data_IF_840795803238
#
_entry.id   IF_840795803238
#
_cell.length_a   1.000
_cell.length_b   1.000
_cell.length_c   1.000
_cell.angle_alpha   90.00
_cell.angle_beta   90.00
_cell.angle_gamma   90.00
#
_symmetry.space_group_name_H-M   'P 1'
#
loop_
_entity.id
_entity.type
_entity.pdbx_description
1 polymer ?
#
# COMPACT_ATOMS: atom_id res chain seq x y z
N UNK A 1 -22.82 -17.12 14.07
CA UNK A 1 -22.93 -18.17 13.16
C UNK A 1 -22.07 -17.35 12.21
N UNK A 2 -20.69 -17.39 11.74
CA UNK A 2 -20.29 -16.50 10.40
C UNK A 2 -20.95 -17.27 9.47
N UNK A 3 -21.55 -16.69 8.22
CA UNK A 3 -21.80 -17.06 7.24
C UNK A 3 -20.41 -16.28 6.35
N UNK A 4 -20.04 -17.91 6.04
CA UNK A 4 -18.58 -17.46 4.79
C UNK A 4 -19.11 -17.16 3.11
N UNK A 5 -18.53 -15.83 3.00
CA UNK A 5 -19.04 -15.45 2.16
C UNK A 5 -18.08 -16.11 0.95
N UNK A 6 -16.71 -16.94 1.35
CA UNK A 6 -16.23 -17.50 0.48
C UNK A 6 -15.65 -19.14 0.77
N UNK A 7 -15.25 -19.96 0.03
CA UNK A 7 -15.30 -21.51 0.36
C UNK A 7 -13.47 -21.48 0.35
N UNK A 8 -12.60 -20.48 0.33
CA UNK A 8 -10.90 -20.13 0.01
C UNK A 8 -10.56 -18.42 0.55
N UNK A 9 -10.48 -18.51 1.58
CA UNK A 9 -9.55 -16.82 1.72
C UNK A 9 -8.06 -16.81 2.56
N UNK A 10 -7.25 -16.48 2.07
CA UNK A 10 -5.75 -16.55 2.67
C UNK A 10 -5.49 -14.78 2.74
N UNK A 11 -4.75 -14.59 4.02
CA UNK A 11 -4.54 -13.86 4.57
C UNK A 11 -2.63 -13.57 4.16
N UNK A 12 -2.42 -12.68 3.50
CA UNK A 12 -0.63 -13.02 3.16
C UNK A 12 -0.39 -10.99 3.46
N UNK A 13 0.64 -11.09 4.38
CA UNK A 13 1.36 -9.54 4.50
C UNK A 13 2.33 -9.53 4.53
N UNK A 14 2.90 -8.71 4.07
CA UNK A 14 2.27 -8.13 2.67
C UNK A 14 1.62 -8.84 1.81
N UNK A 15 0.86 -8.29 1.24
CA UNK A 15 0.40 -8.60 0.16
C UNK A 15 1.33 -8.56 -1.21
N UNK A 16 1.76 -9.96 -1.43
CA UNK A 16 3.04 -10.40 -2.76
C UNK A 16 2.18 -9.50 -3.91
N UNK A 17 0.97 -9.55 -4.35
CA UNK A 17 0.55 -9.23 -5.48
C UNK A 17 0.70 -7.21 -5.50
N UNK A 18 0.10 -6.91 -4.64
CA UNK A 18 -0.35 -5.31 -4.20
C UNK A 18 0.80 -4.64 -3.77
N UNK A 19 1.66 -5.43 -3.19
CA UNK A 19 3.65 -4.81 -3.20
C UNK A 19 4.30 -5.12 -4.10
N UNK A 20 4.49 -5.74 -5.25
CA UNK A 20 4.85 -6.05 -6.37
C UNK A 20 4.46 -4.91 -7.42
N UNK A 21 3.38 -4.24 -7.25
CA UNK A 21 2.47 -3.12 -7.88
C UNK A 21 3.16 -1.96 -7.47
N UNK A 22 3.35 -1.86 -6.04
CA UNK A 22 3.48 -0.49 -5.12
C UNK A 22 5.36 -0.40 -5.76
N UNK A 23 6.46 -1.06 -5.98
CA UNK A 23 7.59 -1.39 -5.90
C UNK A 23 7.58 -0.77 -7.84
N UNK A 24 6.73 -1.35 -8.49
CA UNK A 24 6.78 -0.57 -10.08
C UNK A 24 6.80 0.68 -10.14
N UNK A 25 5.75 1.42 -9.38
CA UNK A 25 5.27 2.48 -9.18
C UNK A 25 6.09 3.13 -8.39
N UNK A 26 7.12 2.59 -7.19
CA UNK A 26 7.96 3.39 -6.73
C UNK A 26 9.15 3.63 -7.97
N UNK A 27 9.82 2.58 -8.78
CA UNK A 27 10.54 2.62 -9.67
C UNK A 27 10.44 3.57 -10.69
N UNK A 28 9.38 3.92 -10.66
CA UNK A 28 8.82 4.52 -12.10
C UNK A 28 8.52 6.39 -11.52
N UNK A 29 8.43 6.54 -10.33
CA UNK A 29 8.70 7.68 -9.35
C UNK A 29 10.33 8.13 -9.45
N UNK A 30 10.84 7.09 -8.45
CA UNK A 30 12.50 7.42 -8.97
C UNK A 30 13.35 7.67 -10.14
N UNK A 31 12.99 7.22 -11.00
CA UNK A 31 13.29 7.20 -12.63
C UNK A 31 12.62 8.62 -13.27
N UNK A 32 11.57 8.65 -12.72
CA UNK A 32 11.02 10.13 -13.45
C UNK A 32 11.87 11.41 -12.24
N UNK A 33 11.91 11.11 -11.51
CA UNK A 33 12.70 12.11 -10.40
C UNK A 33 14.26 12.45 -10.30
N UNK A 34 14.53 11.52 -11.58
CA UNK A 34 16.08 11.44 -11.84
C UNK A 34 16.30 12.23 -13.48
N UNK A 35 14.96 12.45 -13.96
CA UNK A 35 15.56 13.28 -15.23
C UNK A 35 15.77 14.76 -14.72
N UNK A 36 16.02 15.24 -15.99
CA UNK A 36 16.92 16.67 -15.73
C UNK A 36 15.41 17.63 -15.46
N UNK A 37 15.72 18.72 -15.03
CA UNK A 37 14.87 19.99 -14.70
C UNK A 37 13.88 20.42 -16.26
N UNK A 38 12.72 20.70 -16.14
CA UNK A 38 12.27 20.92 -17.68
C UNK A 38 11.56 19.73 -18.27
N UNK A 39 11.89 18.58 -18.00
CA UNK A 39 11.31 17.28 -18.73
C UNK A 39 9.92 17.03 -18.97
N UNK A 40 9.14 18.20 -18.56
CA UNK A 40 7.51 17.95 -18.24
C UNK A 40 6.98 16.87 -17.22
N UNK A 41 8.06 16.26 -16.47
CA UNK A 41 7.25 14.71 -15.67
C UNK A 41 6.98 15.14 -14.27
N UNK A 42 6.90 16.47 -13.93
CA UNK A 42 6.39 16.51 -12.56
C UNK A 42 5.22 15.31 -12.03
N UNK A 43 4.06 16.34 -13.05
CA UNK A 43 2.44 15.25 -12.34
C UNK A 43 2.60 13.36 -12.88
N UNK A 44 2.99 13.16 -13.94
CA UNK A 44 3.24 11.70 -13.70
C UNK A 44 4.19 11.04 -12.15
N UNK A 45 5.37 11.83 -12.31
CA UNK A 45 6.55 11.65 -11.10
C UNK A 45 5.36 11.79 -9.59
N UNK A 46 4.89 12.41 -9.11
CA UNK A 46 3.86 12.41 -7.75
C UNK A 46 2.58 11.74 -7.78
N UNK A 47 2.11 11.15 -9.43
CA UNK A 47 1.09 10.53 -9.64
C UNK A 47 1.67 9.04 -9.43
N UNK A 48 3.08 8.72 -9.89
CA UNK A 48 3.18 7.70 -9.29
C UNK A 48 3.62 7.33 -8.02
N UNK A 49 4.60 8.46 -6.76
CA UNK A 49 5.14 8.64 -5.82
C UNK A 49 3.69 8.30 -4.82
N UNK A 50 2.54 9.08 -5.14
CA UNK A 50 1.68 8.89 -4.41
C UNK A 50 0.80 7.68 -4.34
N UNK A 51 0.50 7.28 -5.48
CA UNK A 51 0.01 5.58 -5.72
C UNK A 51 1.25 4.25 -5.11
N UNK A 52 2.41 4.41 -5.59
CA UNK A 52 3.18 3.62 -4.74
C UNK A 52 2.81 3.55 -3.36
N UNK A 53 2.97 5.28 -2.70
CA UNK A 53 2.42 4.86 -1.04
C UNK A 53 1.14 4.28 -1.18
N UNK A 54 0.12 4.58 -1.53
CA UNK A 54 -1.21 4.38 -1.65
C UNK A 54 -1.45 2.29 -1.48
N UNK A 55 -0.39 2.17 -2.39
CA UNK A 55 -0.32 0.34 -2.63
C UNK A 55 0.59 -0.18 -1.90
N UNK A 56 1.42 0.33 -1.15
CA UNK A 56 2.46 -0.10 0.23
C UNK A 56 1.23 -0.57 1.21
N UNK A 57 0.48 0.70 1.49
CA UNK A 57 -0.13 0.83 2.77
C UNK A 57 -1.38 0.00 2.16
N UNK A 58 -2.01 -0.64 1.17
CA UNK A 58 -2.51 -1.29 0.72
C UNK A 58 -2.51 -2.96 1.27
N UNK A 59 -1.05 -3.09 0.67
CA UNK A 59 -0.39 -4.15 0.91
C UNK A 59 -0.48 -4.72 2.41
N UNK A 60 -0.78 -4.44 3.47
CA UNK A 60 -0.99 -4.35 4.67
C UNK A 60 -2.68 -4.68 4.95
N UNK A 61 -2.92 -4.16 4.37
CA UNK A 61 -4.51 -4.39 4.67
C UNK A 61 -5.61 -5.32 3.75
N UNK A 62 -5.22 -5.74 2.49
CA UNK A 62 -5.61 -6.65 1.46
C UNK A 62 -6.20 -8.13 2.01
N UNK A 63 -6.74 -8.72 1.42
CA UNK A 63 -7.13 -9.96 1.30
C UNK A 63 -6.96 -10.99 -0.10
N UNK A 64 -6.51 -11.72 -0.18
CA UNK A 64 -6.97 -12.52 -1.13
C UNK A 64 -8.06 -13.26 -1.18
N UNK A 65 -8.69 -13.48 -1.68
CA UNK A 65 -9.53 -14.52 -1.96
C UNK A 65 -9.77 -15.29 -3.16
N UNK A 66 -10.27 -16.64 -3.59
CA UNK A 66 -10.74 -17.21 -4.37
C UNK A 66 -12.25 -17.32 -4.54
N UNK A 67 -12.52 -16.77 -5.59
CA UNK A 67 -14.21 -16.55 -5.99
C UNK A 67 -14.21 -17.43 -6.83
N UNK A 68 -15.86 -18.36 -6.99
CA UNK A 68 -16.17 -18.74 -7.75
C UNK A 68 -15.58 -20.36 -7.61
N UNK A 69 -15.23 -20.97 -6.45
CA UNK A 69 -14.39 -21.91 -6.23
C UNK A 69 -14.87 -23.54 -6.81
N UNK A 70 -14.71 -23.97 -7.67
CA UNK A 70 -14.82 -25.33 -8.61
C UNK A 70 -14.28 -26.24 -8.31
N UNK A 71 -14.18 -27.16 -8.94
CA UNK A 71 -13.69 -28.44 -9.13
C UNK A 71 -13.35 -28.52 -10.87
N UNK A 72 -12.52 -28.74 -11.07
CA UNK A 72 -11.79 -28.66 -12.48
C UNK A 72 -11.01 -30.42 -12.75
N UNK A 73 -11.63 -31.39 -12.20
CA UNK A 73 -11.48 -32.74 -11.98
C UNK A 73 -9.83 -32.92 -11.43
N UNK A 74 -9.58 -34.40 -11.07
CA UNK A 74 -8.51 -35.16 -10.86
C UNK A 74 -8.43 -34.60 -9.16
N UNK A 75 -9.04 -34.09 -8.15
CA UNK A 75 -8.77 -33.44 -7.52
C UNK A 75 -8.22 -32.06 -7.51
N UNK A 76 -8.14 -31.56 -8.60
CA UNK A 76 -8.23 -29.96 -8.85
C UNK A 76 -9.10 -29.04 -8.21
N UNK A 77 -8.99 -28.17 -7.50
CA UNK A 77 -9.54 -27.14 -7.33
C UNK A 77 -9.47 -25.59 -7.44
N UNK A 78 -9.99 -24.64 -8.08
CA UNK A 78 -9.56 -23.55 -8.34
C UNK A 78 -10.40 -22.55 -8.47
N UNK A 79 -10.52 -21.31 -8.39
CA UNK A 79 -11.42 -20.06 -9.01
C UNK A 79 -10.83 -19.13 -9.50
N UNK A 80 -11.22 -18.09 -9.93
CA UNK A 80 -11.00 -16.58 -9.62
C UNK A 80 -9.99 -15.85 -8.46
N UNK A 81 -8.62 -15.84 -8.23
CA UNK A 81 -8.39 -15.10 -7.45
C UNK A 81 -8.84 -13.51 -7.56
N UNK A 82 -8.74 -13.16 -6.45
CA UNK A 82 -9.62 -11.61 -6.50
C UNK A 82 -9.04 -10.89 -4.55
N UNK A 83 -8.23 -9.50 -5.23
CA UNK A 83 -7.67 -8.90 -3.98
C UNK A 83 -8.70 -7.99 -3.31
N UNK A 84 -9.20 -8.42 -2.38
CA UNK A 84 -10.48 -7.33 -1.44
C UNK A 84 -9.59 -6.73 -0.18
N UNK A 85 -9.63 -5.53 -0.14
CA UNK A 85 -9.19 -4.72 0.50
C UNK A 85 -10.06 -4.68 1.60
N UNK A 86 -9.54 -4.33 2.57
CA UNK A 86 -10.27 -4.39 4.27
C UNK A 86 -11.51 -2.74 4.23
N UNK A 87 -11.10 -1.95 3.97
CA UNK A 87 -11.68 -0.86 3.55
C UNK A 87 -11.69 -0.23 1.85
N UNK A 88 -12.65 0.45 1.76
CA UNK A 88 -12.17 1.64 0.11
C UNK A 88 -11.72 2.81 0.87
N UNK A 89 -11.27 3.35 -0.26
CA UNK A 89 -10.77 4.84 0.03
C UNK A 89 -9.18 4.92 -0.24
N UNK A 90 -8.91 6.26 -0.25
CA UNK A 90 -7.67 6.92 -0.66
C UNK A 90 -6.84 7.81 0.45
N UNK A 91 -7.88 7.83 1.67
CA UNK A 91 -7.26 8.59 3.33
C UNK A 91 -6.11 7.39 3.30
N UNK A 92 -4.84 7.86 2.99
CA UNK A 92 -3.17 7.26 3.27
C UNK A 92 -3.43 6.71 4.94
N UNK A 93 -4.10 7.93 5.90
CA UNK A 93 -3.64 7.87 7.43
C UNK A 93 -5.08 7.18 7.66
N UNK A 94 -6.17 6.95 6.85
CA UNK A 94 -7.19 6.31 7.09
C UNK A 94 -7.14 4.55 6.96
N UNK A 95 -6.21 4.19 5.70
CA UNK A 95 -6.07 3.23 5.63
C UNK A 95 -4.41 2.74 6.58
N UNK A 96 -3.81 2.93 6.89
CA UNK A 96 -3.36 2.95 7.80
C UNK A 96 -3.97 2.70 8.97
N UNK A 97 -5.08 3.45 9.69
CA UNK A 97 -5.47 2.77 11.12
C UNK A 97 -6.42 1.58 10.90
N UNK A 98 -6.65 0.72 9.89
CA UNK A 98 -7.51 -0.02 10.07
C UNK A 98 -6.76 -1.45 9.47
N UNK A 99 -4.67 -1.28 9.27
CA UNK A 99 -4.29 -2.72 9.40
C UNK A 99 -4.37 -3.07 10.83
N UNK A 100 -4.25 -4.65 10.33
CA UNK A 100 -4.59 -5.65 11.80
C UNK A 100 -3.20 -4.72 12.99
N UNK A 101 -3.94 -5.43 14.29
CA UNK A 101 -2.70 -5.58 15.32
C UNK A 101 -1.82 -6.23 15.13
N UNK A 102 -1.69 -7.37 14.57
CA UNK A 102 -0.53 -7.78 14.22
C UNK A 102 0.24 -7.20 13.40
N UNK A 103 0.21 -6.67 12.71
CA UNK A 103 0.90 -5.97 11.65
C UNK A 103 1.77 -4.64 12.70
N UNK A 104 0.91 -3.93 13.49
CA UNK A 104 1.06 -3.04 14.42
C UNK A 104 2.41 -3.31 15.18
N UNK A 105 1.88 -4.21 16.11
CA UNK A 105 2.91 -5.15 17.48
C UNK A 105 4.06 -5.51 16.03
N UNK A 106 4.05 -5.50 15.24
CA UNK A 106 5.58 -6.05 14.50
C UNK A 106 6.26 -4.59 14.22
N UNK A 107 5.45 -3.57 13.71
CA UNK A 107 6.17 -1.86 13.83
C UNK A 107 6.65 -1.91 14.75
N UNK A 108 5.92 -2.09 16.13
CA UNK A 108 6.39 -1.02 17.07
C UNK A 108 7.36 -2.00 17.68
N UNK A 109 7.54 -3.45 17.34
CA UNK A 109 8.80 -4.12 17.63
C UNK A 109 10.05 -3.70 16.84
N UNK A 110 10.06 -3.43 15.95
CA UNK A 110 10.84 -2.97 14.29
C UNK A 110 11.54 -1.90 15.14
N UNK A 111 10.51 -0.85 15.39
CA UNK A 111 10.86 0.39 15.81
C UNK A 111 11.66 0.43 17.45
N UNK A 112 11.16 -0.09 18.25
CA UNK A 112 11.84 -0.38 19.27
C UNK A 112 13.38 -1.07 19.35
N UNK A 113 13.63 -1.87 18.80
CA UNK A 113 14.60 -2.98 18.21
C UNK A 113 15.90 -1.70 17.04
N UNK A 114 15.10 -0.89 16.86
CA UNK A 114 15.93 0.32 15.97
C UNK A 114 16.04 -0.09 14.64
N UNK A 115 15.00 -0.85 14.20
CA UNK A 115 15.54 -1.59 12.94
C UNK A 115 14.75 -0.36 11.63
N UNK A 116 13.37 -0.27 12.63
CA UNK A 116 12.69 0.95 11.50
C UNK A 116 13.32 2.51 12.37
N UNK A 117 12.84 3.66 11.32
CA UNK A 117 12.88 4.79 12.32
C UNK A 117 11.98 4.96 13.35
N UNK A 118 10.76 4.84 12.53
CA UNK A 118 9.39 5.39 13.21
C UNK A 118 8.40 4.59 13.83
N UNK A 119 7.76 4.68 14.79
CA UNK A 119 6.87 4.37 15.60
C UNK A 119 5.77 4.18 14.25
N UNK A 120 4.57 3.26 14.64
CA UNK A 120 3.47 3.19 14.06
C UNK A 120 2.54 4.62 14.18
N UNK A 121 2.66 4.89 15.09
CA UNK A 121 1.46 6.80 15.42
C UNK A 121 2.61 7.65 14.67
N UNK A 122 3.58 7.58 14.23
CA UNK A 122 4.49 8.65 13.10
C UNK A 122 4.41 7.89 12.09
N UNK A 123 4.10 6.74 11.84
CA UNK A 123 4.35 6.60 9.95
C UNK A 123 2.87 6.90 9.95
N UNK A 124 1.64 7.25 10.64
CA UNK A 124 0.09 7.57 10.40
C UNK A 124 0.18 9.29 10.14
N UNK A 125 1.03 10.21 10.69
CA UNK A 125 1.24 11.34 11.03
C UNK A 125 2.35 11.37 9.61
N UNK A 126 3.02 11.10 9.05
CA UNK A 126 4.14 10.86 7.91
C UNK A 126 3.18 10.70 6.43
N UNK A 127 2.51 10.31 6.95
CA UNK A 127 1.71 9.99 5.26
C UNK A 127 0.27 11.20 5.43
N UNK A 128 -0.03 11.83 6.64
CA UNK A 128 -1.73 11.93 6.32
C UNK A 128 -1.01 13.64 5.79
N UNK A 129 0.47 14.09 5.33
CA UNK A 129 -0.12 15.77 4.42
C UNK A 129 -0.46 14.93 3.10
N UNK A 130 -0.66 14.05 2.86
CA UNK A 130 -0.77 13.28 1.28
C UNK A 130 -1.67 12.16 1.21
N UNK A 131 -2.57 12.37 2.26
CA UNK A 131 -4.00 11.66 2.13
C UNK A 131 -4.53 11.51 1.11
N UNK A 132 -4.85 12.67 0.17
CA UNK A 132 -5.65 12.73 -1.43
C UNK A 132 -4.63 13.07 -2.34
N UNK A 133 -3.62 12.77 -2.26
CA UNK A 133 -2.50 13.15 -2.98
C UNK A 133 -2.79 12.67 -4.71
N UNK A 134 -3.20 11.55 -4.53
CA UNK A 134 -3.15 10.69 -5.54
C UNK A 134 -4.75 10.88 -6.78
N UNK A 135 -5.72 11.49 -5.55
CA UNK A 135 -6.49 11.99 -6.68
C UNK A 135 -6.34 13.21 -6.80
N UNK A 136 -5.78 14.20 -6.01
CA UNK A 136 -5.38 15.26 -6.79
C UNK A 136 -4.71 15.71 -7.68
N UNK A 137 -3.85 14.65 -7.75
CA UNK A 137 -2.69 14.90 -9.09
C UNK A 137 -3.58 14.89 -10.39
N UNK A 138 -4.77 13.94 -10.40
CA UNK A 138 -5.72 13.43 -11.91
C UNK A 138 -5.90 14.87 -11.49
N UNK A 139 -6.05 15.79 -10.65
CA UNK A 139 -6.76 17.05 -11.07
C UNK A 139 -6.33 18.33 -10.72
N UNK A 140 -4.72 18.23 -11.36
CA UNK A 140 -3.89 19.37 -10.97
C UNK A 140 -3.92 20.94 -11.89
N UNK A 141 -5.27 20.55 -13.34
CA UNK A 141 -5.38 21.75 -13.82
C UNK A 141 -6.91 22.02 -13.82
N UNK A 142 -7.17 21.06 -12.27
CA UNK A 142 -8.54 21.80 -12.07
C UNK A 142 -8.70 22.63 -10.10
N UNK A 143 -7.87 22.75 -10.47
CA UNK A 143 -7.50 22.70 -8.22
C UNK A 143 -5.95 23.27 -8.42
N UNK A 144 -5.99 23.82 -7.09
CA UNK A 144 -4.54 24.49 -6.88
C UNK A 144 -3.37 23.48 -6.13
N UNK A 145 -3.93 22.33 -6.11
CA UNK A 145 -3.45 21.38 -4.98
C UNK A 145 -2.08 20.93 -4.57
N UNK A 146 -1.36 21.25 -5.91
CA UNK A 146 -0.26 20.96 -6.09
C UNK A 146 0.89 21.82 -5.84
N UNK A 147 0.44 23.25 -5.61
CA UNK A 147 0.95 24.73 -5.69
C UNK A 147 2.24 24.57 -4.34
N UNK A 148 1.54 23.85 -3.14
CA UNK A 148 2.52 23.65 -1.96
C UNK A 148 2.87 22.74 -1.30
N UNK A 149 3.17 21.75 -2.40
CA UNK A 149 3.33 20.02 -1.89
C UNK A 149 4.86 20.05 -2.02
N UNK A 150 5.22 19.73 -0.57
CA UNK A 150 6.72 19.19 -0.36
C UNK A 150 7.12 17.80 -1.22
N UNK A 151 7.81 17.74 -2.12
CA UNK A 151 8.41 17.18 -3.00
C UNK A 151 9.32 16.36 -2.68
N UNK A 152 10.24 16.90 -1.30
CA UNK A 152 11.46 16.26 -0.82
C UNK A 152 10.73 15.47 0.52
N UNK A 153 9.41 15.72 0.87
CA UNK A 153 9.12 15.00 2.27
C UNK A 153 7.98 13.78 1.48
N UNK A 154 7.37 13.93 0.38
CA UNK A 154 6.89 12.89 -0.26
C UNK A 154 7.75 11.78 -0.88
N UNK A 155 8.82 12.20 -1.14
CA UNK A 155 9.40 11.07 -1.79
C UNK A 155 10.58 10.17 -0.04
N UNK A 156 10.86 11.51 1.07
CA UNK A 156 10.77 10.70 2.21
C UNK A 156 10.12 9.89 2.80
N UNK A 157 8.71 10.41 2.69
CA UNK A 157 7.24 9.50 2.84
C UNK A 157 7.83 8.09 2.38
N UNK A 158 7.73 8.47 1.08
CA UNK A 158 7.74 7.34 0.08
C UNK A 158 8.97 6.10 0.34
N UNK A 159 9.87 6.04 1.03
CA UNK A 159 11.30 5.70 1.16
C UNK A 159 11.02 5.36 2.03
N UNK A 160 10.63 5.30 3.20
CA UNK A 160 10.04 5.54 4.55
C UNK A 160 9.28 4.18 4.64
N UNK A 161 8.04 4.59 4.34
CA UNK A 161 7.23 3.30 4.07
C UNK A 161 7.85 2.25 3.27
N UNK A 162 8.28 2.09 2.50
CA UNK A 162 9.15 1.35 1.15
C UNK A 162 9.88 0.12 2.69
N UNK A 163 10.79 0.52 2.66
CA UNK A 163 12.14 0.48 3.80
C UNK A 163 10.97 -0.44 5.01
N UNK A 164 10.19 0.44 5.77
CA UNK A 164 9.28 -0.60 6.80
C UNK A 164 8.58 -1.61 6.24
N UNK A 165 8.12 -1.53 4.88
CA UNK A 165 6.99 -3.01 4.87
C UNK A 165 8.22 -3.66 4.54
N UNK A 166 9.44 -3.92 3.98
CA UNK A 166 10.02 -4.37 3.51
C UNK A 166 10.83 -5.18 4.81
N UNK A 167 10.60 -4.76 6.11
CA UNK A 167 11.32 -4.94 6.84
C UNK A 167 9.68 -6.19 7.74
N UNK A 168 8.61 -5.67 7.56
CA UNK A 168 7.75 -6.76 8.25
C UNK A 168 7.89 -8.05 8.16
N UNK A 169 7.44 -8.42 9.69
CA UNK A 169 7.41 -9.88 9.09
C UNK A 169 6.58 -10.66 8.26
N UNK A 170 6.90 -11.62 7.54
CA UNK A 170 5.65 -11.84 6.73
C UNK A 170 4.25 -12.94 7.36
N UNK A 171 3.16 -12.25 7.17
CA UNK A 171 2.20 -13.13 7.97
C UNK A 171 1.45 -13.71 6.82
N UNK A 172 1.08 -14.90 7.19
CA UNK A 172 0.63 -15.99 5.75
C UNK A 172 -0.16 -17.27 6.81
N UNK A 173 -2.14 -16.88 6.54
CA UNK A 173 -2.54 -18.00 6.94
C UNK A 173 -3.86 -18.12 6.12
N UNK A 174 -4.23 -19.50 6.16
CA UNK A 174 -5.49 -19.77 5.43
C UNK A 174 -6.66 -19.76 6.06
N UNK A 175 -7.93 -18.77 5.95
CA UNK A 175 -8.84 -18.94 6.81
C UNK A 175 -9.83 -19.84 6.53
N UNK A 176 -9.57 -21.10 7.08
CA UNK A 176 -10.94 -22.34 6.83
C UNK A 176 -12.18 -22.44 7.47
#
# INVERSE_FOLDING_TARGET
>A
MNNKTYQYERIEIPNSSVLDSAEQFYDGAEFLRQLPPMSGVLLPMITNAALAIELYIKSLCVRSIIKDYKNFGNGVYGGRVTEEPLTKGHYLSSLLLIIGSEVIDNIESLHADGVIQYSFSELVELVKPYDKLFVEARYAYENDALSNLDITGLFHCLTTLRFTIQKITRIERVLA
#
